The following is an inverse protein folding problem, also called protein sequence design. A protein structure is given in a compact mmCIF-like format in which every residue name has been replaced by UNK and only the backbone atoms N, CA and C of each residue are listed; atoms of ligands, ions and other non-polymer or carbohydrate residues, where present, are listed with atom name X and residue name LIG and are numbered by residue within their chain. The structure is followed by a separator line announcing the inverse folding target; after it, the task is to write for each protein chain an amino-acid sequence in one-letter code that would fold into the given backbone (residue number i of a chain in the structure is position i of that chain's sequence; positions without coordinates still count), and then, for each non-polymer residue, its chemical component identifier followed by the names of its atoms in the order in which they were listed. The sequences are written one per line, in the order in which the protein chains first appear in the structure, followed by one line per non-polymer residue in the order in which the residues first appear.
data_IF_102284871602
#
_entry.id   IF_102284871602
#
_cell.length_a   1.000
_cell.length_b   1.000
_cell.length_c   1.000
_cell.angle_alpha   90.00
_cell.angle_beta   90.00
_cell.angle_gamma   90.00
#
_symmetry.space_group_name_H-M   'P 1'
#
loop_
_entity.id
_entity.type
_entity.pdbx_description
1 polymer ?
#
# COMPACT_ATOMS: atom_id res chain seq x y z
N UNK A 1 13.57 43.88 -43.60
CA UNK A 1 12.05 43.51 -42.98
C UNK A 1 11.80 42.08 -42.77
N UNK A 2 11.38 42.00 -44.44
CA UNK A 2 10.38 40.77 -45.04
C UNK A 2 11.95 39.39 -44.70
N UNK A 3 13.25 39.21 -45.10
CA UNK A 3 14.11 38.43 -45.14
C UNK A 3 13.85 37.69 -43.13
N UNK A 4 14.26 38.74 -42.41
CA UNK A 4 13.92 38.28 -41.17
C UNK A 4 12.73 37.83 -40.27
N UNK A 5 11.91 38.56 -40.87
CA UNK A 5 10.15 37.53 -40.89
C UNK A 5 10.29 36.49 -41.46
N UNK A 6 10.20 35.91 -42.53
CA UNK A 6 10.80 34.66 -43.43
C UNK A 6 11.52 33.91 -42.42
N UNK A 7 12.86 34.16 -42.12
CA UNK A 7 13.81 33.52 -40.96
C UNK A 7 12.88 33.06 -39.74
N UNK A 8 12.35 33.78 -39.07
CA UNK A 8 11.58 33.75 -37.65
C UNK A 8 10.04 32.92 -38.15
N UNK A 9 9.80 32.86 -39.16
CA UNK A 9 8.70 32.32 -39.79
C UNK A 9 9.42 30.41 -39.71
N UNK A 10 10.58 30.79 -40.17
CA UNK A 10 11.08 29.28 -40.89
C UNK A 10 11.99 28.30 -39.33
N UNK A 11 12.44 29.44 -38.37
CA UNK A 11 12.33 28.95 -37.00
C UNK A 11 11.59 28.35 -35.98
N UNK A 12 10.23 29.08 -36.16
CA UNK A 12 9.14 28.52 -35.46
C UNK A 12 8.87 26.93 -36.26
N UNK A 13 8.67 26.98 -37.56
CA UNK A 13 8.18 26.04 -37.79
C UNK A 13 9.15 24.82 -37.44
N UNK A 14 10.35 24.58 -37.38
CA UNK A 14 11.27 23.98 -37.19
C UNK A 14 11.53 23.69 -35.97
N UNK A 15 11.08 24.93 -34.77
CA UNK A 15 10.73 24.55 -33.45
C UNK A 15 9.94 23.47 -33.05
N UNK A 16 8.59 24.17 -33.99
CA UNK A 16 6.88 23.23 -33.79
C UNK A 16 7.46 21.52 -34.19
N UNK A 17 8.07 21.68 -35.64
CA UNK A 17 8.56 20.15 -35.69
C UNK A 17 8.78 19.64 -35.24
N UNK A 18 10.08 20.40 -34.52
CA UNK A 18 11.09 19.07 -33.64
C UNK A 18 10.25 18.70 -32.10
N UNK A 19 9.41 19.90 -31.56
CA UNK A 19 8.31 19.36 -29.93
C UNK A 19 7.54 18.29 -30.29
N UNK A 20 7.05 18.52 -31.94
CA UNK A 20 6.40 17.26 -32.23
C UNK A 20 7.30 15.80 -32.23
N UNK A 21 7.83 15.70 -32.98
CA UNK A 21 8.58 14.35 -32.78
C UNK A 21 9.13 14.57 -31.69
N UNK A 22 9.99 15.38 -30.71
CA UNK A 22 10.70 15.13 -29.14
C UNK A 22 9.18 13.94 -28.37
N UNK A 23 7.84 14.93 -28.68
CA UNK A 23 6.77 14.30 -27.75
C UNK A 23 6.40 13.09 -28.54
N UNK A 24 6.52 12.70 -29.75
CA UNK A 24 6.00 11.30 -30.44
C UNK A 24 7.07 10.20 -29.73
N UNK A 25 8.34 11.03 -29.90
CA UNK A 25 9.64 9.71 -29.66
C UNK A 25 9.41 9.49 -28.05
N UNK A 26 8.47 10.16 -27.02
CA UNK A 26 8.96 10.29 -25.40
C UNK A 26 7.08 9.62 -25.10
N UNK A 27 6.32 9.60 -26.30
CA UNK A 27 4.96 8.88 -25.65
C UNK A 27 5.40 7.90 -25.31
N UNK A 28 5.77 6.93 -25.67
CA UNK A 28 6.09 5.29 -25.19
C UNK A 28 6.52 5.21 -23.53
N UNK A 29 7.34 6.09 -23.76
CA UNK A 29 8.14 6.21 -22.25
C UNK A 29 7.13 6.82 -21.34
N UNK A 30 6.20 7.60 -21.63
CA UNK A 30 5.27 8.19 -20.66
C UNK A 30 4.45 6.87 -20.36
N UNK A 31 3.88 5.85 -21.33
CA UNK A 31 3.58 4.99 -21.06
C UNK A 31 3.61 3.91 -20.03
N UNK A 32 4.71 3.40 -20.58
CA UNK A 32 5.81 2.30 -19.56
C UNK A 32 6.28 2.93 -18.57
N UNK A 33 5.97 4.86 -17.55
CA UNK A 33 6.65 5.28 -16.65
C UNK A 33 4.94 4.88 -15.80
N UNK A 34 3.92 5.35 -16.63
CA UNK A 34 2.70 4.95 -15.67
C UNK A 34 2.42 3.42 -15.74
N UNK A 35 2.35 2.47 -16.73
CA UNK A 35 2.87 1.01 -16.33
C UNK A 35 3.39 0.63 -15.29
N UNK A 36 5.32 1.27 -15.40
CA UNK A 36 5.72 0.96 -14.21
C UNK A 36 5.09 0.92 -12.62
N UNK A 37 5.20 2.75 -12.42
CA UNK A 37 4.05 3.20 -11.41
C UNK A 37 3.10 2.44 -10.73
N UNK A 38 1.94 1.90 -11.74
CA UNK A 38 0.72 1.25 -11.35
C UNK A 38 1.45 -0.40 -10.84
N UNK A 39 1.93 -0.58 -11.37
CA UNK A 39 2.39 -2.24 -11.11
C UNK A 39 3.44 -2.23 -9.94
N UNK A 40 4.20 -1.11 -9.68
CA UNK A 40 4.61 -1.00 -8.37
C UNK A 40 4.06 -0.86 -7.47
N UNK A 41 2.96 -0.06 -7.89
CA UNK A 41 1.73 -0.05 -7.11
C UNK A 41 1.12 -1.13 -6.10
N UNK A 42 0.69 -1.69 -7.38
CA UNK A 42 -0.18 -2.60 -7.00
C UNK A 42 0.57 -3.87 -6.43
N UNK A 43 2.61 -4.44 -6.16
CA UNK A 43 3.06 -5.12 -5.90
C UNK A 43 3.22 -4.82 -4.35
N UNK A 44 3.17 -3.25 -3.90
CA UNK A 44 3.82 -3.11 -2.90
C UNK A 44 1.94 -3.14 -2.28
N UNK A 45 0.73 -3.00 -3.10
CA UNK A 45 -0.70 -2.92 -2.02
C UNK A 45 -0.65 -5.00 -2.13
N UNK A 46 -0.15 -5.66 -2.47
CA UNK A 46 -0.19 -6.75 -2.48
C UNK A 46 1.29 -7.44 -1.60
N UNK A 47 2.24 -7.18 -0.89
CA UNK A 47 2.59 -7.16 -0.34
C UNK A 47 2.53 -6.76 1.66
N UNK A 48 1.74 -5.73 1.21
CA UNK A 48 1.31 -5.16 2.69
C UNK A 48 -0.30 -6.24 2.66
N UNK A 49 -0.71 -6.80 1.90
CA UNK A 49 -1.94 -7.54 2.69
C UNK A 49 -1.60 -8.88 2.45
N UNK A 50 -0.51 -9.06 2.15
CA UNK A 50 0.43 -10.64 2.55
C UNK A 50 1.08 -10.65 4.45
N UNK A 51 1.90 -9.21 4.33
CA UNK A 51 1.67 -9.07 5.56
C UNK A 51 0.51 -9.15 6.61
N UNK A 52 -0.86 -8.49 6.27
CA UNK A 52 -1.56 -8.47 6.90
C UNK A 52 -2.46 -9.29 7.65
N UNK A 53 -2.18 -10.58 6.01
CA UNK A 53 -3.28 -11.92 6.03
C UNK A 53 -2.20 -12.70 7.38
N UNK A 54 -0.71 -12.98 6.77
CA UNK A 54 0.51 -13.71 7.53
C UNK A 54 0.17 -13.36 9.14
N UNK A 55 0.19 -12.02 9.33
CA UNK A 55 -0.20 -11.23 10.92
C UNK A 55 -0.73 -11.64 11.54
N UNK A 56 -2.37 -11.59 11.31
CA UNK A 56 -3.53 -12.16 11.58
C UNK A 56 -3.62 -13.46 11.86
N UNK A 57 -3.20 -13.99 11.23
CA UNK A 57 -2.99 -15.98 11.41
C UNK A 57 -1.93 -16.50 12.39
N UNK A 58 -0.72 -15.61 12.37
CA UNK A 58 0.30 -15.73 13.88
C UNK A 58 -0.53 -14.94 14.73
N UNK A 59 -1.18 -13.66 14.81
CA UNK A 59 -1.52 -13.44 16.32
C UNK A 59 -2.35 -14.49 16.86
N UNK A 60 -3.38 -15.06 15.98
CA UNK A 60 -3.97 -16.25 16.60
C UNK A 60 -3.62 -17.31 17.11
N UNK A 61 -2.62 -17.59 16.20
CA UNK A 61 -2.02 -18.84 16.46
C UNK A 61 -1.03 -18.59 18.21
N UNK A 62 -0.30 -17.07 17.97
CA UNK A 62 0.28 -16.67 19.56
C UNK A 62 -0.24 -16.47 20.73
N UNK A 63 -1.89 -15.99 20.80
CA UNK A 63 -2.85 -15.79 21.47
C UNK A 63 -3.36 -17.39 22.30
N UNK A 64 -3.62 -18.20 21.34
CA UNK A 64 -3.47 -19.73 21.95
C UNK A 64 -2.16 -19.87 22.71
N UNK A 65 -1.08 -19.91 22.28
CA UNK A 65 0.51 -20.26 23.54
C UNK A 65 0.40 -19.50 23.97
N UNK A 66 -0.60 -17.78 24.36
CA UNK A 66 0.15 -17.13 25.39
C UNK A 66 1.21 -16.54 25.24
N UNK A 67 1.87 -16.19 23.94
CA UNK A 67 3.16 -15.90 23.85
C UNK A 67 3.14 -14.30 23.41
N UNK A 68 3.08 -13.62 24.58
CA UNK A 68 2.67 -12.59 25.18
C UNK A 68 3.44 -11.41 24.45
N UNK A 69 4.96 -12.06 24.69
CA UNK A 69 6.14 -11.14 24.31
C UNK A 69 6.36 -10.77 22.29
N UNK A 70 5.93 -11.89 21.81
CA UNK A 70 5.62 -11.87 20.00
C UNK A 70 4.32 -11.12 19.74
N UNK A 71 3.18 -11.24 20.29
CA UNK A 71 2.09 -10.71 20.13
C UNK A 71 2.18 -8.83 20.63
N UNK A 72 3.03 -8.98 21.68
CA UNK A 72 3.19 -7.60 21.62
C UNK A 72 4.25 -6.62 20.23
N UNK A 73 4.56 -7.49 20.44
CA UNK A 73 6.13 -6.75 18.88
C UNK A 73 5.47 -6.96 17.85
N UNK A 74 4.25 -7.95 17.42
CA UNK A 74 3.94 -7.76 15.86
C UNK A 74 2.39 -7.26 15.66
N UNK A 75 1.87 -6.94 17.15
CA UNK A 75 0.17 -6.12 16.47
C UNK A 75 0.53 -5.09 16.46
N UNK A 76 1.63 -4.02 16.88
CA UNK A 76 1.52 -2.53 16.45
C UNK A 76 1.41 -2.54 14.71
N UNK A 77 2.53 -3.72 14.69
CA UNK A 77 2.98 -3.80 13.02
C UNK A 77 1.77 -4.05 12.13
N UNK A 78 0.93 -5.35 12.41
CA UNK A 78 -0.34 -5.48 11.80
C UNK A 78 -1.56 -4.49 11.43
N UNK A 79 -1.49 -3.50 12.95
CA UNK A 79 -2.58 -2.60 12.89
C UNK A 79 -2.07 -1.33 12.15
N UNK A 80 -0.63 -1.23 11.70
CA UNK A 80 0.27 0.42 11.00
C UNK A 80 -0.71 -0.54 9.62
N UNK A 81 -0.30 -1.58 9.04
CA UNK A 81 -0.58 -1.73 8.13
C UNK A 81 -2.42 -1.98 7.30
N UNK A 82 -2.77 -2.48 8.81
CA UNK A 82 -4.46 -2.30 8.47
C UNK A 82 -4.95 -0.90 7.90
N UNK A 83 -4.79 0.03 8.43
CA UNK A 83 -4.70 1.67 8.29
C UNK A 83 -4.25 1.79 6.83
N UNK A 84 -3.39 1.01 6.28
CA UNK A 84 -3.38 1.69 4.81
C UNK A 84 -4.46 1.07 4.07
N UNK A 85 -5.38 -0.08 4.56
CA UNK A 85 -6.48 -0.68 3.79
C UNK A 85 -8.22 -0.22 4.39
N UNK A 86 -8.03 1.25 4.57
CA UNK A 86 -8.99 1.68 5.12
C UNK A 86 -9.57 2.21 4.36
N UNK A 87 -8.91 2.54 3.16
CA UNK A 87 -9.78 3.13 1.72
C UNK A 87 -10.70 1.57 1.02
N UNK A 88 -10.14 0.40 1.22
CA UNK A 88 -10.23 -1.00 0.98
C UNK A 88 -11.18 -1.67 1.64
N UNK A 89 -12.05 -0.85 2.49
CA UNK A 89 -12.96 -1.42 3.94
C UNK A 89 -14.70 -1.92 2.73
N UNK A 90 -14.87 -1.50 1.74
CA UNK A 90 -15.70 -2.04 0.85
C UNK A 90 -15.39 -3.09 0.19
N UNK A 91 -14.02 -3.57 0.26
CA UNK A 91 -13.90 -4.85 -0.27
C UNK A 91 -14.01 -6.05 0.63
N UNK A 92 -15.11 -6.73 1.11
CA UNK A 92 -15.77 -7.65 1.81
C UNK A 92 -14.79 -8.67 2.00
N UNK A 93 -13.14 -9.24 1.76
CA UNK A 93 -12.26 -9.54 2.03
C UNK A 93 -11.69 -9.13 2.74
N UNK A 94 -10.92 -7.90 2.16
CA UNK A 94 -10.27 -6.58 3.37
C UNK A 94 -11.21 -6.11 5.09
N UNK A 95 -12.03 -6.69 4.71
CA UNK A 95 -13.51 -5.91 5.49
C UNK A 95 -13.17 -7.17 6.75
N UNK A 96 -13.64 -9.06 6.23
CA UNK A 96 -13.26 -9.61 6.86
C UNK A 96 -12.07 -9.98 8.16
N UNK A 97 -11.14 -9.89 7.43
CA UNK A 97 -9.24 -9.81 8.07
C UNK A 97 -9.96 -8.77 9.45
N UNK A 98 -9.78 -7.74 8.89
CA UNK A 98 -10.40 -6.27 9.93
C UNK A 98 -11.23 -6.98 11.08
N UNK A 99 -12.43 -7.35 10.83
CA UNK A 99 -13.14 -7.90 12.06
C UNK A 99 -12.39 -8.94 12.73
N UNK A 100 -12.02 -10.00 11.48
CA UNK A 100 -11.03 -11.04 12.23
C UNK A 100 -10.63 -10.61 13.54
N UNK A 101 -9.22 -9.39 12.92
CA UNK A 101 -7.95 -8.98 14.13
C UNK A 101 -8.96 -8.06 15.25
N UNK A 102 -9.94 -7.66 14.91
CA UNK A 102 -10.61 -7.35 16.08
C UNK A 102 -11.35 -8.18 16.95
N UNK A 103 -11.88 -9.54 16.45
CA UNK A 103 -11.82 -10.66 17.80
C UNK A 103 -10.99 -10.99 18.57
N UNK A 104 -9.52 -10.84 17.50
CA UNK A 104 -8.53 -11.56 18.13
C UNK A 104 -7.97 -10.11 19.27
N UNK A 105 -7.85 -9.39 19.10
CA UNK A 105 -7.87 -8.25 20.20
C UNK A 105 -8.81 -8.27 21.23
N UNK A 106 -9.99 -8.55 20.97
CA UNK A 106 -10.85 -8.68 22.28
C UNK A 106 -10.62 -9.94 23.03
N UNK A 107 -10.58 -11.36 22.15
CA UNK A 107 -10.23 -12.48 23.12
C UNK A 107 -8.77 -12.46 23.63
N UNK A 108 -7.73 -11.60 23.10
CA UNK A 108 -6.38 -11.46 23.90
C UNK A 108 -6.74 -10.16 25.64
N UNK A 109 -7.59 -9.24 25.31
CA UNK A 109 -7.71 -8.78 26.43
C UNK A 109 -8.33 -9.42 27.68
N UNK A 110 -9.15 -10.11 27.49
CA UNK A 110 -9.93 -11.01 28.12
C UNK A 110 -9.29 -12.27 28.60
N UNK A 111 -8.34 -12.84 28.20
CA UNK A 111 -7.06 -13.61 28.16
C UNK A 111 -6.08 -13.18 29.41
N UNK A 112 -6.04 -11.63 29.09
CA UNK A 112 -4.90 -11.18 29.36
C UNK A 112 -5.29 -10.95 30.93
N UNK A 113 -6.79 -10.49 31.33
CA UNK A 113 -7.31 -10.26 32.43
C UNK A 113 -7.37 -11.30 33.49
N UNK A 114 -7.73 -12.02 32.62
CA UNK A 114 -7.99 -13.54 32.96
C UNK A 114 -7.05 -14.06 33.99
N UNK A 115 -5.75 -14.16 32.76
CA UNK A 115 -4.34 -14.93 33.46
C UNK A 115 -3.55 -13.83 34.48
N UNK A 116 -3.99 -12.18 34.61
CA UNK A 116 -3.59 -11.63 35.97
C UNK A 116 -3.85 -11.59 36.52
N UNK A 117 -5.56 -11.78 36.75
CA UNK A 117 -6.29 -12.57 38.16
C UNK A 117 -5.69 -13.69 38.80
N UNK A 118 -5.82 -14.43 37.98
CA UNK A 118 -5.02 -16.13 38.36
C UNK A 118 -4.12 -15.81 38.68
N UNK A 119 -2.67 -15.21 38.35
CA UNK A 119 -1.20 -15.19 38.50
C UNK A 119 -1.47 -14.45 39.79
N UNK A 120 -2.05 -13.17 40.15
CA UNK A 120 -2.09 -12.42 41.84
C UNK A 120 -3.05 -12.56 42.81
N UNK A 121 -3.71 -13.53 42.20
CA UNK A 121 -4.43 -14.34 43.61
C UNK A 121 -3.83 -15.01 43.99
#
# INVERSE_FOLDING_TARGET
MAELEERVGAIRLKTQSSETVVQEMTRDIKQLDVAKRNLTASIKTLHHLHILLTGVHSLGAWIEQRRYGDIASQLPAVLNVLQLFNSYMEVEQVKNVAEQLERLKQKLAIQLVTDLKHTFQ
#
